data_IF_775672047182
#
_entry.id   IF_775672047182
#
_cell.length_a   1.000
_cell.length_b   1.000
_cell.length_c   1.000
_cell.angle_alpha   90.00
_cell.angle_beta   90.00
_cell.angle_gamma   90.00
#
_symmetry.space_group_name_H-M   'P 1'
#
loop_
_entity.id
_entity.type
_entity.pdbx_description
1 polymer ?
#
# COMPACT_ATOMS: atom_id res chain seq x y z
N UNK A 1 18.82 12.27 -8.40
CA UNK A 1 17.94 12.88 -7.81
C UNK A 1 17.60 13.01 -6.46
N UNK A 2 17.92 12.98 -5.05
CA UNK A 2 16.66 12.41 -4.21
C UNK A 2 15.26 13.19 -4.55
N UNK A 3 14.39 11.98 -4.70
CA UNK A 3 13.25 12.43 -5.20
C UNK A 3 12.46 12.00 -3.09
N UNK A 4 12.82 13.39 -2.66
CA UNK A 4 12.48 13.47 -1.24
C UNK A 4 11.04 13.81 -1.46
N UNK A 5 9.61 13.76 -1.25
CA UNK A 5 8.68 14.53 -1.45
C UNK A 5 8.42 15.79 0.01
N UNK A 6 8.44 16.95 -0.36
CA UNK A 6 8.32 18.11 0.78
C UNK A 6 7.69 18.23 1.40
N UNK A 7 6.83 18.96 2.30
CA UNK A 7 5.98 18.85 3.29
C UNK A 7 5.30 19.74 2.67
N UNK A 8 3.74 19.81 2.33
CA UNK A 8 2.98 20.36 1.77
C UNK A 8 2.74 20.31 -0.32
N UNK A 9 3.59 19.43 -0.48
CA UNK A 9 3.53 18.97 -1.78
C UNK A 9 2.32 18.28 -2.09
N UNK A 10 1.64 18.43 -2.89
CA UNK A 10 0.30 17.57 -4.10
C UNK A 10 1.03 16.18 -3.99
N UNK A 11 0.28 15.48 -3.50
CA UNK A 11 0.78 13.70 -3.17
C UNK A 11 0.64 13.46 -5.20
N UNK A 12 1.47 12.40 -5.65
CA UNK A 12 1.78 12.56 -6.96
C UNK A 12 0.32 11.22 -7.31
N UNK A 13 -0.50 11.79 -8.52
CA UNK A 13 -2.04 10.87 -8.65
C UNK A 13 -1.30 9.60 -9.21
N UNK A 14 -2.37 8.59 -8.72
CA UNK A 14 -1.77 6.87 -9.50
C UNK A 14 -3.17 6.41 -9.67
N UNK A 15 -2.81 5.26 -10.52
CA UNK A 15 -3.92 4.51 -10.72
C UNK A 15 -3.46 2.63 -10.61
N UNK A 16 -4.20 2.37 -9.63
CA UNK A 16 -3.24 0.95 -9.69
C UNK A 16 -4.30 -0.29 -9.28
N UNK A 17 -3.92 -1.04 -9.87
CA UNK A 17 -4.91 -2.83 -9.05
C UNK A 17 -4.59 -3.26 -7.89
N UNK A 18 -5.22 -3.09 -7.23
CA UNK A 18 -5.73 -3.88 -5.65
C UNK A 18 -6.25 -5.43 -5.47
N UNK A 19 -5.45 -5.92 -4.67
CA UNK A 19 -5.28 -7.22 -4.19
C UNK A 19 -7.12 -8.09 -4.04
N UNK A 20 -7.70 -6.98 -4.20
CA UNK A 20 -9.42 -7.16 -3.74
C UNK A 20 -10.13 -7.48 -5.32
N UNK A 21 -9.28 -7.08 -6.76
CA UNK A 21 -10.05 -7.21 -8.00
C UNK A 21 -10.24 -5.93 -8.17
N UNK A 22 -10.82 -4.94 -7.90
CA UNK A 22 -10.71 -3.66 -8.43
C UNK A 22 -9.16 -2.59 -8.50
N UNK A 23 -9.39 -1.78 -9.28
CA UNK A 23 -8.48 -0.48 -9.44
C UNK A 23 -8.85 0.51 -8.52
N UNK A 24 -8.02 1.39 -8.22
CA UNK A 24 -7.51 2.98 -7.05
C UNK A 24 -7.50 3.45 -7.61
N UNK A 25 -7.55 4.71 -7.46
CA UNK A 25 -6.77 5.96 -8.15
C UNK A 25 -6.68 6.62 -6.51
N UNK A 26 -5.93 7.96 -6.87
CA UNK A 26 -6.11 8.63 -5.97
C UNK A 26 -7.03 9.45 -5.35
N UNK A 27 -8.07 9.58 -6.18
CA UNK A 27 -9.25 10.55 -6.50
C UNK A 27 -10.09 9.43 -5.41
N UNK A 28 -10.44 8.30 -5.77
CA UNK A 28 -10.95 7.56 -5.03
C UNK A 28 -10.26 7.11 -3.44
N UNK A 29 -10.04 7.98 -2.72
CA UNK A 29 -10.13 8.55 -1.74
C UNK A 29 -10.05 9.68 -1.07
N UNK A 30 -10.64 10.43 -1.98
CA UNK A 30 -11.25 12.28 -1.58
C UNK A 30 -11.87 12.63 -0.63
N UNK A 31 -12.88 11.13 -0.05
CA UNK A 31 -13.65 11.28 1.35
C UNK A 31 -13.01 10.90 2.42
N UNK A 32 -11.88 10.49 2.31
CA UNK A 32 -11.32 10.14 3.84
C UNK A 32 -10.38 11.61 3.91
N UNK A 33 -10.62 12.09 5.25
CA UNK A 33 -9.76 13.29 5.72
C UNK A 33 -8.15 12.82 5.59
N UNK A 34 -7.94 11.90 6.23
CA UNK A 34 -6.40 12.20 5.75
C UNK A 34 -6.14 10.37 5.57
N UNK A 35 -5.08 10.53 4.35
CA UNK A 35 -4.82 9.20 3.46
C UNK A 35 -3.46 9.12 3.91
N UNK A 36 -3.11 8.02 4.51
CA UNK A 36 -1.82 7.64 4.35
C UNK A 36 -1.15 6.20 3.67
N UNK A 37 -0.33 6.94 2.29
CA UNK A 37 0.35 5.81 2.01
C UNK A 37 1.55 5.25 1.99
N UNK A 38 1.84 4.27 1.93
CA UNK A 38 3.10 3.32 2.25
C UNK A 38 3.34 2.43 1.60
N UNK A 39 4.52 2.36 0.95
CA UNK A 39 5.32 1.34 -0.08
C UNK A 39 5.98 0.31 0.68
N UNK A 40 5.37 -0.94 0.44
CA UNK A 40 5.47 -2.35 1.16
C UNK A 40 6.03 -3.66 0.75
N UNK A 41 6.06 -4.63 1.04
CA UNK A 41 6.05 -5.70 -0.17
C UNK A 41 5.96 -7.01 1.14
N UNK A 42 6.46 -8.12 -0.12
CA UNK A 42 5.67 -9.67 0.88
C UNK A 42 6.65 -10.36 1.73
N UNK A 43 7.92 -9.94 1.44
CA UNK A 43 9.27 -11.30 1.82
C UNK A 43 10.32 -10.13 2.51
N UNK A 44 10.21 -8.93 2.22
CA UNK A 44 11.08 -8.42 3.18
C UNK A 44 11.07 -8.00 4.77
N UNK A 45 11.76 -8.32 5.87
CA UNK A 45 12.01 -8.77 7.30
C UNK A 45 11.83 -7.85 8.05
N UNK A 46 11.82 -6.61 6.94
CA UNK A 46 11.89 -5.51 7.91
C UNK A 46 10.16 -4.95 8.23
N UNK A 47 9.70 -5.28 6.90
CA UNK A 47 8.02 -5.28 6.41
C UNK A 47 7.11 -5.79 7.62
N UNK A 48 7.94 -7.78 6.99
CA UNK A 48 7.06 -8.56 7.99
C UNK A 48 7.03 -8.19 9.60
N UNK A 49 8.43 -8.10 10.45
CA UNK A 49 8.17 -7.83 11.64
C UNK A 49 7.46 -6.24 11.96
N UNK A 50 7.16 -5.27 10.89
CA UNK A 50 6.08 -4.48 11.08
C UNK A 50 4.72 -4.78 11.19
N UNK A 51 4.32 -5.78 10.40
CA UNK A 51 2.99 -6.12 10.07
C UNK A 51 1.74 -5.71 10.99
N UNK A 52 2.47 -6.36 11.99
CA UNK A 52 1.25 -6.22 13.23
C UNK A 52 1.63 -4.57 14.17
N UNK A 53 2.43 -4.09 13.77
CA UNK A 53 2.75 -2.79 14.68
C UNK A 53 1.72 -1.64 13.67
N UNK A 54 1.96 -1.96 11.99
CA UNK A 54 0.88 -1.41 10.99
C UNK A 54 -0.33 -1.65 10.95
N UNK A 55 -0.63 -2.88 11.07
CA UNK A 55 -2.13 -3.45 11.75
C UNK A 55 -2.72 -2.42 12.90
N UNK A 56 -2.34 -2.65 13.86
CA UNK A 56 -2.96 -1.42 15.18
C UNK A 56 -2.86 -0.44 14.98
N UNK A 57 -1.51 0.57 14.41
CA UNK A 57 -1.94 1.71 13.81
C UNK A 57 -3.20 1.51 13.17
N UNK A 58 -3.23 1.16 11.46
CA UNK A 58 -4.27 1.51 10.85
C UNK A 58 -5.99 1.13 12.17
N UNK A 59 -5.80 -0.11 13.06
CA UNK A 59 -6.95 0.03 13.40
C UNK A 59 -7.33 1.04 14.30
N UNK A 60 -6.48 1.68 15.01
CA UNK A 60 -6.52 2.96 16.03
C UNK A 60 -6.89 3.84 15.54
N UNK A 61 -6.83 3.97 14.16
CA UNK A 61 -7.04 5.56 13.64
C UNK A 61 -8.18 5.36 12.26
N UNK A 62 -8.99 3.89 12.47
CA UNK A 62 -10.14 3.96 11.25
C UNK A 62 -11.17 4.72 11.68
N UNK A 63 -11.87 4.57 13.47
CA UNK A 63 -12.51 5.56 13.24
C UNK A 63 -12.58 7.11 13.49
N UNK A 64 -11.04 7.56 12.79
CA UNK A 64 -10.84 9.23 13.28
C UNK A 64 -10.75 9.38 11.75
N UNK A 65 -10.93 8.93 10.48
CA UNK A 65 -11.12 8.92 9.60
C UNK A 65 -10.09 9.27 8.76
N UNK A 66 -9.13 7.93 8.95
CA UNK A 66 -7.82 7.88 8.41
C UNK A 66 -8.12 6.80 7.53
N UNK A 67 -7.43 6.63 6.55
CA UNK A 67 -7.58 5.42 5.25
C UNK A 67 -5.79 4.97 5.25
N UNK A 68 -5.62 4.10 5.00
CA UNK A 68 -4.78 3.37 4.59
C UNK A 68 -4.44 2.68 3.84
N UNK A 69 -3.42 3.00 2.83
CA UNK A 69 -3.25 2.29 1.74
C UNK A 69 -1.81 1.73 1.15
N UNK A 70 -1.61 0.30 1.26
CA UNK A 70 -0.26 -0.36 1.02
C UNK A 70 0.42 -0.35 -0.71
N UNK A 71 1.22 -0.05 -0.92
CA UNK A 71 1.79 0.03 -2.06
C UNK A 71 2.55 -0.84 -2.13
N UNK A 72 2.80 -2.37 -3.34
CA UNK A 72 4.70 -2.96 -3.56
C UNK A 72 4.58 -2.48 -5.03
N UNK A 73 5.49 -1.71 -4.90
CA UNK A 73 6.79 -1.49 -6.45
C UNK A 73 7.53 -2.58 -6.77
N UNK A 74 8.12 -3.16 -5.81
CA UNK A 74 9.09 -4.12 -6.13
C UNK A 74 8.81 -5.33 -7.08
N UNK A 75 9.84 -5.37 -8.05
CA UNK A 75 10.05 -6.12 -9.23
C UNK A 75 9.62 -7.76 -8.98
N UNK A 76 8.67 -8.71 -9.89
CA UNK A 76 8.15 -9.97 -9.64
C UNK A 76 9.44 -10.32 -10.04
N UNK A 77 10.25 -10.25 -11.33
CA UNK A 77 11.28 -10.93 -11.90
C UNK A 77 12.58 -10.80 -11.24
N UNK A 78 12.59 -10.19 -10.08
CA UNK A 78 13.44 -10.67 -9.13
C UNK A 78 13.54 -10.70 -8.17
N UNK A 79 11.95 -11.03 -7.37
CA UNK A 79 11.10 -11.52 -6.30
C UNK A 79 10.22 -11.86 -6.24
N UNK A 80 9.82 -13.46 -6.59
CA UNK A 80 8.86 -14.15 -6.65
C UNK A 80 7.79 -13.37 -6.01
N UNK A 81 7.56 -13.68 -4.61
CA UNK A 81 7.46 -13.57 -3.49
C UNK A 81 6.38 -11.90 -3.35
N UNK A 82 6.80 -11.15 -4.41
CA UNK A 82 6.48 -9.90 -4.60
C UNK A 82 5.13 -10.00 -5.96
N UNK A 83 5.02 -11.33 -6.43
CA UNK A 83 4.07 -11.23 -7.32
C UNK A 83 2.50 -10.86 -7.10
N UNK A 84 2.24 -10.48 -7.75
CA UNK A 84 0.51 -10.02 -7.24
C UNK A 84 -0.11 -10.66 -6.75
N UNK A 85 0.18 -12.21 -7.24
CA UNK A 85 -1.13 -13.69 -6.80
C UNK A 85 -0.50 -13.66 -4.87
N UNK A 86 0.94 -13.76 -4.78
CA UNK A 86 1.38 -13.84 -3.45
C UNK A 86 0.74 -12.31 -2.56
N UNK A 87 0.75 -11.11 -3.14
CA UNK A 87 0.17 -10.08 -2.48
C UNK A 87 -1.29 -10.66 -1.87
N UNK A 88 -2.52 -11.20 -3.13
CA UNK A 88 -3.79 -11.69 -2.76
C UNK A 88 -3.35 -12.60 -1.49
N UNK A 89 -2.51 -13.70 -1.69
CA UNK A 89 -2.45 -14.65 -0.81
C UNK A 89 -2.58 -14.55 0.51
N UNK A 90 -1.78 -13.05 0.36
CA UNK A 90 -0.62 -12.21 1.50
C UNK A 90 -2.50 -11.93 2.58
N UNK A 91 -2.66 -10.96 1.74
CA UNK A 91 -4.26 -10.26 2.15
C UNK A 91 -5.39 -11.44 2.41
N UNK A 92 -5.36 -12.48 1.93
CA UNK A 92 -6.44 -13.34 2.36
C UNK A 92 -5.65 -13.97 3.42
N UNK A 93 -4.77 -14.33 3.80
CA UNK A 93 -4.06 -15.54 4.73
C UNK A 93 -4.26 -13.96 6.06
N UNK A 94 -3.45 -12.75 6.47
CA UNK A 94 -3.36 -12.35 7.01
C UNK A 94 -4.76 -11.25 7.18
N UNK A 95 -5.58 -11.08 6.33
CA UNK A 95 -6.80 -10.31 6.43
C UNK A 95 -6.14 -8.89 7.31
N UNK A 96 -5.66 -8.54 6.77
CA UNK A 96 -4.87 -7.23 6.85
C UNK A 96 -5.76 -5.85 6.51
N UNK A 97 -5.74 -5.19 7.75
CA UNK A 97 -7.27 -3.79 7.64
C UNK A 97 -7.01 -2.82 6.25
N UNK A 98 -6.07 -2.58 5.24
CA UNK A 98 -5.66 -1.87 4.81
C UNK A 98 -6.06 -2.09 3.16
N UNK A 99 -6.29 -1.25 2.10
CA UNK A 99 -6.17 -1.76 0.65
C UNK A 99 -4.86 -2.02 0.16
N UNK A 100 -4.35 -2.76 -0.42
CA UNK A 100 -3.26 -3.27 -1.16
C UNK A 100 -2.94 -2.98 -2.75
N UNK A 101 -2.30 -2.76 -3.12
CA UNK A 101 -2.40 -2.10 -4.13
C UNK A 101 -0.36 -2.33 -5.15
N UNK A 102 -0.44 -2.42 -6.37
CA UNK A 102 0.46 -3.11 -7.33
C UNK A 102 1.01 -2.68 -8.28
N UNK A 103 2.17 -1.41 -7.86
CA UNK A 103 2.79 -0.86 -8.65
C UNK A 103 4.06 -1.41 -9.47
N UNK A 104 3.32 -1.92 -10.51
CA UNK A 104 4.14 -2.79 -11.65
C UNK A 104 5.45 -2.17 -12.35
N UNK A 105 4.67 -1.34 -12.84
CA UNK A 105 5.55 -0.56 -14.14
C UNK A 105 6.77 0.57 -13.59
N UNK A 106 6.55 1.15 -12.29
CA UNK A 106 7.04 2.15 -11.73
C UNK A 106 6.88 3.43 -12.36
N UNK A 107 6.11 4.15 -13.47
CA UNK A 107 6.03 4.82 -14.28
C UNK A 107 5.44 6.26 -13.58
N UNK A 108 4.72 6.10 -12.84
CA UNK A 108 3.77 6.94 -12.54
C UNK A 108 4.28 8.04 -10.82
#
# INVERSE_FOLDING_TARGET
MAFTLEIGATAPDFTLPATDGQNYSLSDFADSPILVVFFTCNHCPFVIGSDEVTRKTVERFADKGVTFVGINANSEETNAEDSFDHMVERMKTYNFPWVYLRDADQTT
#
